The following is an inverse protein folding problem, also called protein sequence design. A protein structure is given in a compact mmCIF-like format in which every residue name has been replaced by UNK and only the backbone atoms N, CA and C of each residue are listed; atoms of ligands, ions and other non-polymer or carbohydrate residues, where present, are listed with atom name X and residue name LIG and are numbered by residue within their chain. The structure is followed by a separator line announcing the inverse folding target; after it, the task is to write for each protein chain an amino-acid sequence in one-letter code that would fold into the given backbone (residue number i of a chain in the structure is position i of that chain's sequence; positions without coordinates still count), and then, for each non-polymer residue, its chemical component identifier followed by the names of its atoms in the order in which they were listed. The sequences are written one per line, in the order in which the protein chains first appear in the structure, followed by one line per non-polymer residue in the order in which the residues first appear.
data_IF_013276914861
#
_entry.id   IF_013276914861
#
_cell.length_a   1.000
_cell.length_b   1.000
_cell.length_c   1.000
_cell.angle_alpha   90.00
_cell.angle_beta   90.00
_cell.angle_gamma   90.00
#
_symmetry.space_group_name_H-M   'P 1'
#
loop_
_entity.id
_entity.type
_entity.pdbx_description
1 polymer ?
#
# COMPACT_ATOMS: atom_id res chain seq x y z
N UNK A 1 -9.42 6.22 -4.58
CA UNK A 1 -10.76 5.49 -3.66
C UNK A 1 -10.60 5.39 -2.25
N UNK A 2 -10.84 5.72 -1.47
CA UNK A 2 -10.45 5.10 0.13
C UNK A 2 -11.09 5.65 0.56
N UNK A 3 -11.81 4.60 2.10
CA UNK A 3 -13.01 5.10 2.85
C UNK A 3 -14.07 5.31 2.58
N UNK A 4 -14.72 4.87 1.83
CA UNK A 4 -16.02 4.79 1.02
C UNK A 4 -17.18 3.55 1.27
N UNK A 5 -18.21 3.94 1.84
CA UNK A 5 -19.03 2.33 2.04
C UNK A 5 -19.29 1.96 0.53
N UNK A 6 -19.44 2.39 -0.64
CA UNK A 6 -19.67 1.98 -1.82
C UNK A 6 -18.26 2.91 -2.79
N UNK A 7 -16.99 2.13 -2.60
CA UNK A 7 -15.83 2.33 -3.69
C UNK A 7 -16.30 2.75 -5.34
N UNK A 8 -17.39 2.23 -5.42
CA UNK A 8 -17.44 2.08 -6.95
C UNK A 8 -18.76 3.38 -7.41
N UNK A 9 -19.29 3.61 -6.48
CA UNK A 9 -20.00 4.97 -6.62
C UNK A 9 -19.51 6.05 -7.18
N UNK A 10 -18.02 6.20 -7.09
CA UNK A 10 -17.29 7.36 -8.11
C UNK A 10 -17.28 6.97 -9.30
N UNK A 11 -17.58 5.68 -10.45
CA UNK A 11 -17.24 5.80 -11.12
C UNK A 11 -18.90 5.65 -11.86
N UNK A 12 -19.33 4.85 -11.29
CA UNK A 12 -21.19 4.71 -11.62
C UNK A 12 -21.42 6.31 -11.63
N UNK A 13 -20.93 7.06 -10.90
CA UNK A 13 -21.50 8.40 -11.23
C UNK A 13 -20.67 9.25 -12.09
N UNK A 14 -19.47 8.49 -12.98
CA UNK A 14 -18.91 9.51 -14.07
C UNK A 14 -18.59 10.33 -13.36
N UNK A 15 -17.64 10.22 -12.01
CA UNK A 15 -16.79 11.24 -11.32
C UNK A 15 -15.82 11.02 -11.20
N UNK A 16 -14.78 10.42 -11.83
CA UNK A 16 -13.71 10.59 -12.35
C UNK A 16 -13.72 9.45 -13.29
N UNK A 17 -12.31 9.97 -13.98
CA UNK A 17 -11.89 8.79 -15.24
C UNK A 17 -10.68 7.82 -15.19
N UNK A 18 -10.57 7.64 -13.94
CA UNK A 18 -9.09 7.30 -12.83
C UNK A 18 -9.47 6.77 -11.80
N UNK A 19 -9.23 5.39 -11.22
CA UNK A 19 -9.38 5.22 -9.45
C UNK A 19 -7.37 4.75 -9.00
N UNK A 20 -7.86 5.46 -7.92
CA UNK A 20 -6.24 5.85 -7.07
C UNK A 20 -6.37 4.56 -6.04
N UNK A 21 -5.66 3.55 -6.16
CA UNK A 21 -5.79 2.25 -5.54
C UNK A 21 -4.60 1.89 -4.61
N UNK A 22 -5.57 1.63 -3.15
CA UNK A 22 -3.98 1.64 -2.10
C UNK A 22 -4.83 0.32 -1.07
N UNK A 23 -3.71 -0.53 -0.74
CA UNK A 23 -4.56 -1.96 -0.44
C UNK A 23 -4.97 -1.91 1.28
N UNK A 24 -4.41 -1.04 1.80
CA UNK A 24 -4.54 -0.81 3.45
C UNK A 24 -5.79 -0.31 3.96
N UNK A 25 -5.82 0.70 3.19
CA UNK A 25 -7.60 1.36 3.55
C UNK A 25 -8.63 0.46 2.22
N UNK A 26 -7.97 -0.30 1.53
CA UNK A 26 -9.37 -1.13 1.04
C UNK A 26 -9.31 -2.43 1.33
N UNK A 27 -9.18 -3.00 2.48
CA UNK A 27 -9.12 -4.01 3.04
C UNK A 27 -8.01 -5.08 2.93
N UNK A 28 -6.57 -4.52 2.20
CA UNK A 28 -5.97 -5.94 1.87
C UNK A 28 -5.78 -6.22 -0.53
N UNK A 29 -5.12 -6.74 -0.50
CA UNK A 29 -5.32 -7.56 -1.94
C UNK A 29 -6.12 -7.76 -2.87
N UNK A 30 -6.54 -8.55 -1.81
CA UNK A 30 -8.04 -9.45 -2.36
C UNK A 30 -9.30 -8.44 -2.79
N UNK A 31 -9.54 -7.65 -1.95
CA UNK A 31 -10.42 -6.93 -1.73
C UNK A 31 -10.52 -5.37 -2.98
N UNK A 32 -8.76 -5.49 -2.60
CA UNK A 32 -8.83 -4.33 -4.07
C UNK A 32 -9.02 -4.73 -4.88
N UNK A 33 -8.11 -6.17 -5.45
CA UNK A 33 -8.54 -6.16 -6.69
C UNK A 33 -9.89 -6.89 -7.43
N UNK A 34 -10.71 -7.24 -6.40
CA UNK A 34 -12.34 -7.02 -6.83
C UNK A 34 -12.81 -5.35 -7.41
N UNK A 35 -12.52 -4.81 -6.19
CA UNK A 35 -12.69 -3.42 -6.82
C UNK A 35 -12.13 -2.52 -8.27
N UNK A 36 -11.64 -3.24 -8.20
CA UNK A 36 -10.18 -2.90 -9.19
C UNK A 36 -11.22 -3.59 -11.08
N UNK A 37 -11.69 -4.93 -10.72
CA UNK A 37 -12.99 -5.53 -11.41
C UNK A 37 -14.00 -4.95 -11.92
N UNK A 38 -14.48 -4.64 -10.74
CA UNK A 38 -16.08 -4.22 -10.70
C UNK A 38 -16.07 -2.57 -11.01
N UNK A 39 -14.58 -1.74 -11.52
CA UNK A 39 -14.71 -0.20 -11.15
C UNK A 39 -14.80 0.11 -12.91
N UNK A 40 -14.81 -0.97 -13.98
CA UNK A 40 -14.71 -0.35 -15.12
C UNK A 40 -14.06 0.87 -15.86
N UNK A 41 -13.22 0.86 -14.63
CA UNK A 41 -12.60 2.28 -15.11
C UNK A 41 -11.02 1.91 -14.90
N UNK A 42 -9.93 2.72 -15.92
CA UNK A 42 -8.58 2.89 -14.95
C UNK A 42 -7.81 2.79 -13.99
N UNK A 43 -6.99 1.92 -13.59
CA UNK A 43 -6.42 1.98 -12.22
C UNK A 43 -5.31 2.20 -12.00
N UNK A 44 -4.95 2.94 -11.04
CA UNK A 44 -3.36 3.37 -10.70
C UNK A 44 -2.97 2.94 -9.31
N UNK A 45 -1.87 2.04 -9.03
CA UNK A 45 -1.39 1.77 -7.84
C UNK A 45 -0.86 2.35 -6.94
N UNK A 46 -1.03 2.83 -5.25
CA UNK A 46 -0.08 3.92 -4.81
C UNK A 46 0.03 3.41 -3.47
N UNK A 47 1.65 3.64 -2.57
CA UNK A 47 1.17 3.42 -1.40
C UNK A 47 0.85 4.30 -0.45
N UNK A 48 1.00 4.26 0.70
CA UNK A 48 0.59 5.34 1.92
C UNK A 48 1.66 5.88 2.65
N UNK A 49 2.57 6.10 2.01
CA UNK A 49 4.08 6.24 2.52
C UNK A 49 3.92 5.13 3.61
N UNK A 50 4.37 3.70 2.92
CA UNK A 50 4.96 2.66 3.70
C UNK A 50 6.47 2.08 3.69
N UNK A 51 6.50 1.96 4.95
CA UNK A 51 8.13 0.79 4.97
C UNK A 51 8.19 0.02 3.80
N UNK A 52 9.01 -0.54 3.55
CA UNK A 52 9.10 -1.74 2.28
C UNK A 52 7.96 -2.85 2.42
N UNK A 53 8.06 -3.10 4.17
CA UNK A 53 6.51 -4.08 4.14
C UNK A 53 5.33 -3.65 3.34
N UNK A 54 4.79 -2.65 3.51
CA UNK A 54 3.79 -2.08 2.85
C UNK A 54 4.07 -1.94 1.22
N UNK A 55 5.06 -1.50 0.67
CA UNK A 55 5.68 -1.56 -0.63
C UNK A 55 5.31 -2.81 -1.09
N UNK A 56 6.12 -3.88 -0.20
CA UNK A 56 6.18 -5.26 -0.99
C UNK A 56 4.08 -5.48 -1.31
N UNK A 57 3.83 -5.25 -0.61
CA UNK A 57 1.88 -5.52 -0.45
C UNK A 57 1.64 -4.63 -1.90
N UNK A 58 2.15 -3.60 -1.83
CA UNK A 58 1.44 -2.78 -3.05
C UNK A 58 1.91 -2.89 -4.15
N UNK A 59 3.30 -4.02 -4.72
CA UNK A 59 4.09 -4.24 -5.83
C UNK A 59 3.09 -5.53 -5.99
N UNK A 60 3.40 -6.34 -5.04
CA UNK A 60 1.96 -7.79 -5.53
C UNK A 60 0.86 -7.18 -6.05
N UNK A 61 -0.22 -6.29 -5.40
CA UNK A 61 -1.18 -5.78 -6.07
C UNK A 61 -0.91 -5.30 -7.24
N UNK A 62 -0.02 -4.34 -7.60
CA UNK A 62 -0.02 -4.12 -9.31
C UNK A 62 0.11 -4.92 -10.15
N UNK A 63 1.42 -5.99 -9.83
CA UNK A 63 1.40 -6.91 -10.32
C UNK A 63 0.52 -8.08 -10.78
N UNK A 64 -0.56 -7.79 -9.75
CA UNK A 64 -1.45 -8.89 -10.03
C UNK A 64 -2.97 -8.25 -10.90
N UNK A 65 -3.01 -6.93 -11.31
CA UNK A 65 -3.73 -6.43 -11.98
C UNK A 65 -3.18 -6.48 -14.00
N UNK A 66 -4.29 -6.97 -14.03
CA UNK A 66 -3.89 -7.36 -15.96
C UNK A 66 -3.13 -5.96 -16.49
N UNK A 67 -3.75 -4.87 -16.57
CA UNK A 67 -3.04 -3.92 -17.43
C UNK A 67 -3.15 -2.84 -16.30
N UNK A 68 -1.74 -1.58 -16.43
CA UNK A 68 -1.49 -0.93 -15.56
C UNK A 68 -0.98 0.43 -16.56
N UNK A 69 -2.15 1.27 -17.27
CA UNK A 69 -1.07 2.13 -18.35
C UNK A 69 -0.76 3.82 -17.77
N UNK A 70 -0.75 3.67 -16.54
CA UNK A 70 0.01 4.67 -15.52
C UNK A 70 0.99 4.40 -14.70
N UNK A 71 2.14 4.92 -14.52
CA UNK A 71 3.22 4.27 -13.66
C UNK A 71 2.47 4.48 -12.27
N UNK A 72 2.89 3.45 -11.33
CA UNK A 72 2.17 2.89 -9.99
C UNK A 72 3.59 4.13 -8.86
N UNK A 73 2.34 4.26 -7.84
CA UNK A 73 3.03 5.21 -7.04
C UNK A 73 3.84 4.71 -5.44
N UNK A 74 4.52 3.95 -6.25
CA UNK A 74 5.31 3.21 -5.04
C UNK A 74 6.83 3.42 -4.56
N UNK A 75 7.37 4.36 -5.30
CA UNK A 75 8.45 4.82 -5.13
C UNK A 75 8.93 6.17 -3.94
N UNK A 76 8.07 5.17 -2.82
CA UNK A 76 8.28 6.36 -1.51
C UNK A 76 8.56 5.73 -0.54
N UNK A 77 9.63 4.89 -0.69
CA UNK A 77 10.73 4.51 0.22
C UNK A 77 11.84 5.44 0.65
N UNK A 78 12.22 6.09 -0.71
CA UNK A 78 13.28 7.23 -0.87
C UNK A 78 13.04 8.41 0.03
N UNK A 79 11.82 8.70 0.65
CA UNK A 79 11.58 9.54 1.05
C UNK A 79 11.69 9.10 2.57
N UNK A 80 12.04 8.11 2.80
CA UNK A 80 12.53 7.56 4.31
C UNK A 80 13.86 8.28 4.55
N UNK A 81 14.37 8.20 5.90
CA UNK A 81 15.81 8.18 6.67
C UNK A 81 16.14 7.17 6.43
N UNK A 82 15.12 6.51 7.12
CA UNK A 82 15.81 4.73 6.82
C UNK A 82 14.32 3.78 7.13
N UNK A 83 14.38 2.49 6.65
CA UNK A 83 13.65 1.51 6.19
C UNK A 83 13.75 0.49 7.84
N UNK A 84 12.97 -0.32 7.59
CA UNK A 84 13.10 -1.62 8.42
C UNK A 84 13.07 -3.05 7.74
N UNK A 85 14.00 -3.35 6.59
CA UNK A 85 14.75 -4.02 6.31
C UNK A 85 15.89 -3.96 5.59
N UNK A 86 16.97 -5.04 5.35
CA UNK A 86 18.02 -4.79 5.00
C UNK A 86 18.09 -4.58 3.57
N UNK A 87 17.50 -4.98 2.36
CA UNK A 87 17.65 -4.22 1.17
C UNK A 87 15.80 -4.02 0.90
N UNK A 88 16.34 -2.52 1.29
CA UNK A 88 14.27 -1.85 0.63
C UNK A 88 14.43 -1.85 -0.43
N UNK A 89 13.23 -1.74 -0.78
CA UNK A 89 12.46 -1.83 -2.29
C UNK A 89 12.06 -0.33 -2.67
N UNK A 90 13.63 0.11 -3.29
CA UNK A 90 13.64 1.52 -3.53
C UNK A 90 13.64 1.33 -5.15
N UNK A 91 13.26 2.29 -6.08
CA UNK A 91 13.12 2.15 -7.53
C UNK A 91 14.61 1.80 -8.05
N UNK A 92 15.03 0.83 -8.82
CA UNK A 92 15.93 1.21 -9.88
C UNK A 92 14.98 1.02 -11.28
N UNK A 93 15.55 2.11 -12.26
CA UNK A 93 15.02 2.31 -13.48
C UNK A 93 14.09 2.17 -13.69
N UNK A 94 13.21 3.17 -12.98
CA UNK A 94 11.82 3.07 -12.56
C UNK A 94 11.15 1.93 -12.50
N UNK A 95 11.96 1.13 -12.15
CA UNK A 95 11.10 -0.55 -11.46
C UNK A 95 11.41 -0.46 -10.37
N UNK A 96 10.17 -1.53 -9.70
CA UNK A 96 10.25 -2.05 -8.39
C UNK A 96 10.19 -3.54 -8.38
N UNK A 97 10.81 -4.07 -7.92
CA UNK A 97 10.61 -5.45 -7.59
C UNK A 97 9.60 -5.98 -7.30
N UNK A 98 8.78 -6.79 -7.42
CA UNK A 98 7.54 -7.57 -6.69
C UNK A 98 8.30 -8.84 -5.63
N UNK A 99 9.05 -8.90 -4.37
CA UNK A 99 8.86 -9.78 -4.39
C UNK A 99 8.45 -9.43 -2.07
N UNK A 100 8.71 -10.47 -2.20
CA UNK A 100 8.52 -10.39 -0.07
C UNK A 100 9.67 -9.95 0.29
N UNK A 101 9.87 -9.62 1.84
CA UNK A 101 10.35 -8.63 2.40
C UNK A 101 10.31 -8.98 3.62
N UNK A 102 11.22 -9.68 4.28
CA UNK A 102 11.14 -9.43 5.55
C UNK A 102 12.10 -8.61 6.34
N UNK A 103 11.51 -8.42 7.43
CA UNK A 103 11.56 -6.97 8.40
C UNK A 103 12.37 -7.54 9.41
N UNK A 104 14.02 -6.73 9.22
CA UNK A 104 15.49 -7.09 9.95
C UNK A 104 14.99 -6.77 11.33
N UNK A 105 15.56 -7.37 11.90
CA UNK A 105 15.26 -7.58 13.50
C UNK A 105 16.21 -6.42 14.41
N UNK A 106 17.70 -6.34 14.14
CA UNK A 106 17.97 -4.91 14.49
C UNK A 106 17.73 -4.05 13.84
N UNK A 107 17.07 -3.90 13.05
CA UNK A 107 16.44 -2.60 12.40
C UNK A 107 14.98 -2.13 12.88
N UNK A 108 14.30 -3.53 13.37
CA UNK A 108 12.88 -3.00 14.02
C UNK A 108 13.54 -2.50 15.48
N UNK A 109 14.53 -3.07 16.19
CA UNK A 109 14.87 -2.60 17.20
C UNK A 109 15.61 -1.08 17.35
N UNK A 110 16.30 -1.28 16.26
CA UNK A 110 17.12 0.66 16.11
C UNK A 110 15.74 1.76 16.47
N UNK A 111 14.52 1.17 15.33
CA UNK A 111 14.03 2.36 14.71
C UNK A 111 12.56 1.84 16.01
N UNK A 112 12.57 1.27 17.28
CA UNK A 112 11.55 1.06 17.62
C UNK A 112 11.08 1.99 18.28
N UNK A 113 9.92 2.54 18.48
CA UNK A 113 8.88 3.51 19.29
C UNK A 113 8.98 3.24 20.59
N UNK A 114 9.12 4.42 21.60
CA UNK A 114 9.09 4.15 23.07
C UNK A 114 7.69 3.62 23.15
N UNK A 115 7.93 3.26 24.56
CA UNK A 115 6.68 2.43 24.89
C UNK A 115 5.16 2.98 24.93
N UNK A 116 5.05 4.17 25.24
CA UNK A 116 3.50 4.91 25.15
C UNK A 116 3.34 4.45 23.95
N UNK A 117 4.37 4.94 22.45
CA UNK A 117 3.67 4.89 21.46
C UNK A 117 3.56 3.76 21.23
N UNK A 118 4.17 2.75 21.41
CA UNK A 118 4.01 1.42 21.11
C UNK A 118 2.87 1.20 21.68
N UNK A 119 2.20 1.37 22.81
CA UNK A 119 0.99 0.90 23.82
C UNK A 119 -0.42 1.68 23.30
N UNK A 120 0.01 2.99 22.31
CA UNK A 120 -0.45 3.53 21.67
C UNK A 120 -1.45 2.96 20.30
N UNK A 121 -0.31 2.42 19.76
CA UNK A 121 -0.33 1.53 18.49
C UNK A 121 -1.24 0.36 18.69
N UNK A 122 -0.96 -0.27 19.44
CA UNK A 122 -1.67 -1.70 20.05
C UNK A 122 -3.55 -1.62 20.19
N UNK A 123 -3.18 -0.57 20.84
CA UNK A 123 -4.57 -0.48 21.45
C UNK A 123 -5.36 -0.06 20.28
N UNK A 124 -4.62 0.88 19.44
CA UNK A 124 -5.59 1.27 18.31
C UNK A 124 -5.87 0.09 17.27
N UNK A 125 -4.77 -0.73 17.21
CA UNK A 125 -5.33 -2.27 16.14
C UNK A 125 -6.41 -2.69 17.00
N UNK A 126 -6.26 -2.97 18.30
CA UNK A 126 -7.11 -3.57 19.10
C UNK A 126 -8.51 -2.94 18.63
N UNK A 127 -8.74 -1.78 18.96
CA UNK A 127 -10.34 -1.21 18.49
C UNK A 127 -10.87 -1.25 17.05
N UNK A 128 -9.48 -1.75 15.82
CA UNK A 128 -9.30 -1.19 14.42
C UNK A 128 -8.98 -2.80 13.80
N UNK A 129 -9.19 -3.91 14.28
CA UNK A 129 -8.88 -4.88 13.72
C UNK A 129 -10.29 -6.12 13.27
N UNK A 130 -11.27 -5.08 13.40
CA UNK A 130 -12.42 -6.01 13.02
C UNK A 130 -13.58 -5.33 12.02
#
# INVERSE_FOLDING_TARGET
VRKADDPLRVARAGAADLLVIKAQPLGGIHRALRITRDAGLPVVVSSALDTSVGIAMAAHLAAAIPELPHDCGLGTVSLFVEDVVADPLVPVDGRIPVRRVTPDARLLDVHAADADRRDRWLDRIRRTHA
#
